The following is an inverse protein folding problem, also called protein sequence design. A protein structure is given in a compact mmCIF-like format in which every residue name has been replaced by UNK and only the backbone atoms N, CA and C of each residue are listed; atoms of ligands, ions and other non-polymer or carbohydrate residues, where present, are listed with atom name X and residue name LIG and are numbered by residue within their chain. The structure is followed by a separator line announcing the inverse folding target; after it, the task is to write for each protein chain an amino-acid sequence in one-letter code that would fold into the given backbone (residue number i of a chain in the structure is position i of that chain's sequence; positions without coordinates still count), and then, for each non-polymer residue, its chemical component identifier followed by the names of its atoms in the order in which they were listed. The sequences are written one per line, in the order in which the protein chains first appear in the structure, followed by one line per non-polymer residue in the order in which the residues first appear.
data_IF_984513360900
#
_entry.id   IF_984513360900
#
_cell.length_a   1.000
_cell.length_b   1.000
_cell.length_c   1.000
_cell.angle_alpha   90.00
_cell.angle_beta   90.00
_cell.angle_gamma   90.00
#
_symmetry.space_group_name_H-M   'P 1'
#
loop_
_entity.id
_entity.type
_entity.pdbx_description
1 polymer ?
#
# COMPACT_ATOMS: atom_id res chain seq x y z
N UNK A 1 -23.69 10.33 -12.13
CA UNK A 1 -23.11 10.08 -11.36
C UNK A 1 -22.29 11.45 -10.59
N UNK A 2 -22.29 11.48 -9.36
CA UNK A 2 -21.83 12.53 -8.89
C UNK A 2 -20.14 12.27 -8.62
N UNK A 3 -19.18 13.28 -9.08
CA UNK A 3 -17.96 13.19 -9.50
C UNK A 3 -17.40 13.87 -7.85
N UNK A 4 -16.53 13.45 -6.63
CA UNK A 4 -16.36 13.47 -6.29
C UNK A 4 -14.84 14.11 -5.71
N UNK A 5 -14.28 15.21 -5.12
CA UNK A 5 -13.16 15.53 -5.53
C UNK A 5 -12.01 14.84 -4.55
N UNK A 6 -11.06 14.43 -5.00
CA UNK A 6 -9.70 13.84 -4.20
C UNK A 6 -9.46 14.31 -3.47
N UNK A 7 -9.74 15.51 -2.82
CA UNK A 7 -8.94 16.14 -1.44
C UNK A 7 -10.13 16.03 -0.22
N UNK A 8 -11.18 16.11 -1.27
CA UNK A 8 -12.56 16.18 -0.09
C UNK A 8 -12.66 14.35 0.44
N UNK A 9 -12.49 13.50 -0.25
CA UNK A 9 -12.45 12.17 -0.09
C UNK A 9 -11.75 11.81 1.38
N UNK A 10 -10.36 12.08 0.44
CA UNK A 10 -9.30 12.04 1.71
C UNK A 10 -9.40 12.60 2.71
N UNK A 11 -9.61 13.83 2.79
CA UNK A 11 -9.91 14.92 4.04
C UNK A 11 -11.19 13.95 4.86
N UNK A 12 -11.95 13.94 4.57
CA UNK A 12 -13.04 13.34 5.13
C UNK A 12 -13.12 12.09 5.17
N UNK A 13 -12.90 10.97 4.58
CA UNK A 13 -12.56 9.63 4.94
C UNK A 13 -11.45 9.03 5.81
N UNK A 14 -10.15 10.30 5.75
CA UNK A 14 -9.15 10.63 6.02
C UNK A 14 -8.08 9.28 6.05
N UNK A 15 -7.23 8.48 6.79
CA UNK A 15 -6.70 7.31 6.89
C UNK A 15 -4.93 7.59 5.96
N UNK A 16 -4.49 6.49 5.75
CA UNK A 16 -3.21 6.48 5.01
C UNK A 16 -2.98 5.46 4.25
N UNK A 17 -2.22 5.82 3.47
CA UNK A 17 -2.14 5.24 1.91
C UNK A 17 -1.30 3.82 2.50
N UNK A 18 -1.95 2.63 2.43
CA UNK A 18 -1.28 1.58 2.81
C UNK A 18 -0.65 0.53 1.34
N UNK A 19 -1.73 0.34 0.42
CA UNK A 19 -1.43 0.30 -1.23
C UNK A 19 -1.60 1.12 -1.74
N UNK A 20 -0.94 0.87 -3.05
CA UNK A 20 -1.11 1.88 -4.09
C UNK A 20 -2.57 2.42 -4.29
N UNK A 21 -3.08 1.56 -4.02
CA UNK A 21 -5.04 2.35 -3.78
C UNK A 21 -5.93 2.09 -2.75
N UNK A 22 -5.35 0.95 -1.93
CA UNK A 22 -6.04 1.29 -0.63
C UNK A 22 -5.23 2.46 0.89
N UNK A 23 -6.33 3.02 1.21
CA UNK A 23 -6.14 3.35 2.45
C UNK A 23 -7.18 2.84 3.65
N UNK A 24 -6.08 3.16 4.71
CA UNK A 24 -6.60 2.07 5.85
C UNK A 24 -6.47 3.95 7.34
N UNK A 25 -7.72 3.89 7.85
CA UNK A 25 -7.43 4.37 8.84
C UNK A 25 -7.48 3.88 10.06
N UNK A 26 -5.98 4.52 11.47
CA UNK A 26 -5.95 3.65 11.88
C UNK A 26 -6.40 3.69 12.76
N UNK A 27 -6.81 2.57 14.15
CA UNK A 27 -7.91 2.63 14.90
C UNK A 27 -7.88 3.57 16.12
N UNK A 28 -6.57 4.43 16.38
CA UNK A 28 -6.26 6.03 16.89
C UNK A 28 -7.15 6.80 16.48
N UNK A 29 -7.86 6.64 15.47
CA UNK A 29 -8.52 7.96 14.45
C UNK A 29 -9.82 7.78 14.53
N UNK A 30 -10.76 8.45 14.18
CA UNK A 30 -12.04 8.61 14.27
C UNK A 30 -12.05 8.10 12.62
N UNK A 31 -13.29 7.27 12.61
CA UNK A 31 -13.56 6.60 11.19
C UNK A 31 -15.51 6.70 11.08
N UNK A 32 -15.40 7.30 9.47
CA UNK A 32 -16.61 6.86 9.42
C UNK A 32 -16.66 5.41 8.30
N UNK A 33 -16.04 4.78 8.32
CA UNK A 33 -16.41 3.64 7.45
C UNK A 33 -16.14 2.73 8.30
N UNK A 34 -17.42 1.91 8.50
CA UNK A 34 -17.65 0.10 9.19
C UNK A 34 -15.87 -0.70 9.82
N UNK A 35 -15.31 -0.89 8.55
CA UNK A 35 -14.15 -1.54 7.88
C UNK A 35 -13.20 -0.54 8.16
N UNK A 36 -13.11 0.94 8.44
CA UNK A 36 -12.37 1.69 8.73
C UNK A 36 -10.82 1.39 7.06
N UNK A 37 -11.52 1.05 5.87
CA UNK A 37 -10.69 1.07 4.63
C UNK A 37 -11.43 1.34 3.37
N UNK A 38 -10.82 1.87 2.76
CA UNK A 38 -11.55 2.27 0.89
C UNK A 38 -10.44 2.50 0.15
N UNK A 39 -11.00 2.22 -1.08
CA UNK A 39 -10.19 1.92 -2.55
C UNK A 39 -10.42 3.51 -3.24
N UNK A 40 -9.14 4.01 -4.07
CA UNK A 40 -8.94 5.42 -4.52
C UNK A 40 -8.38 4.76 -5.74
N UNK A 41 -8.94 4.43 -7.16
CA UNK A 41 -8.08 3.85 -7.78
C UNK A 41 -7.96 5.20 -9.45
N UNK A 42 -6.58 4.88 -9.68
CA UNK A 42 -6.38 6.10 -10.81
C UNK A 42 -7.03 5.52 -11.75
N UNK A 43 -7.64 5.64 -12.88
CA UNK A 43 -8.06 5.48 -14.40
C UNK A 43 -7.33 4.87 -14.98
N UNK A 44 -5.85 5.95 -15.00
CA UNK A 44 -4.66 5.45 -16.28
C UNK A 44 -3.57 4.15 -15.62
N UNK A 45 -3.58 4.04 -14.20
CA UNK A 45 -2.92 3.20 -13.71
C UNK A 45 -3.60 1.70 -13.05
N UNK A 46 -4.70 1.67 -13.28
CA UNK A 46 -5.54 0.37 -13.30
C UNK A 46 -6.32 -0.42 -14.29
N UNK A 47 -5.79 -0.72 -15.18
CA UNK A 47 -6.42 -1.50 -16.30
C UNK A 47 -7.18 -2.54 -16.40
N UNK A 48 -7.05 -3.27 -15.05
CA UNK A 48 -8.70 -4.13 -14.57
C UNK A 48 -9.18 -3.68 -13.61
N UNK A 49 -9.58 -2.46 -13.12
CA UNK A 49 -10.38 -2.03 -12.32
C UNK A 49 -12.02 -2.63 -13.02
N UNK A 50 -12.84 -2.35 -12.12
CA UNK A 50 -13.85 -2.45 -12.48
C UNK A 50 -14.66 -1.72 -13.61
N UNK A 51 -14.94 -2.14 -14.84
CA UNK A 51 -15.51 -1.55 -16.34
C UNK A 51 -16.88 -0.32 -15.48
N UNK A 52 -17.76 -0.54 -14.44
CA UNK A 52 -19.15 -0.25 -14.35
C UNK A 52 -19.39 -0.31 -12.86
N UNK A 53 -20.03 0.58 -12.31
CA UNK A 53 -20.37 0.12 -10.52
C UNK A 53 -21.34 -0.89 -10.61
N UNK A 54 -20.83 -1.53 -9.36
CA UNK A 54 -21.23 -3.05 -9.28
C UNK A 54 -20.56 -4.43 -10.12
N UNK A 55 -19.75 -4.13 -10.92
CA UNK A 55 -18.84 -4.68 -11.79
C UNK A 55 -17.95 -5.30 -10.60
N UNK A 56 -17.26 -6.44 -11.15
CA UNK A 56 -16.21 -6.79 -10.28
C UNK A 56 -15.06 -6.48 -11.15
N UNK A 57 -13.76 -6.33 -10.53
CA UNK A 57 -12.61 -6.00 -11.11
C UNK A 57 -10.86 -6.82 -10.36
N UNK A 58 -10.14 -6.04 -10.71
CA UNK A 58 -8.73 -6.38 -9.62
C UNK A 58 -7.44 -5.09 -9.71
N UNK A 59 -6.65 -5.02 -8.45
CA UNK A 59 -5.84 -4.06 -8.83
C UNK A 59 -4.47 -4.92 -9.44
N UNK A 60 -3.63 -4.39 -9.83
CA UNK A 60 -2.27 -4.83 -9.96
C UNK A 60 -1.44 -3.51 -9.58
N UNK A 61 -0.32 -4.37 -8.68
CA UNK A 61 0.72 -4.31 -8.03
C UNK A 61 2.04 -4.95 -8.61
N UNK A 62 3.41 -4.54 -8.72
CA UNK A 62 4.71 -5.03 -8.86
C UNK A 62 4.80 -5.74 -7.45
N UNK A 63 4.86 -4.88 -6.20
CA UNK A 63 4.90 -5.26 -5.03
C UNK A 63 3.56 -4.67 -4.10
N UNK A 64 3.89 -6.51 -3.55
CA UNK A 64 2.56 -6.54 -2.77
C UNK A 64 2.94 -6.36 -1.32
N UNK A 65 1.97 -5.64 -0.39
CA UNK A 65 2.77 -5.75 0.91
C UNK A 65 1.14 -6.69 1.69
N UNK A 66 1.85 -7.48 1.84
CA UNK A 66 1.01 -8.78 2.66
C UNK A 66 0.89 -8.06 4.43
N UNK A 67 -0.35 -8.55 4.73
CA UNK A 67 -0.71 -7.95 6.29
C UNK A 67 0.25 -8.87 7.10
N UNK A 68 1.02 -8.28 8.17
CA UNK A 68 1.62 -8.95 8.98
C UNK A 68 1.12 -9.19 10.43
N UNK A 69 1.09 -9.67 10.67
CA UNK A 69 -0.06 -10.25 12.21
C UNK A 69 0.59 -9.17 13.52
N UNK A 70 2.11 -8.97 13.72
CA UNK A 70 2.58 -7.98 14.25
C UNK A 70 3.14 -7.19 14.39
N UNK A 71 2.91 -6.39 12.96
CA UNK A 71 2.88 -4.61 12.74
C UNK A 71 1.47 -4.12 13.18
N UNK A 72 1.71 -3.40 14.03
CA UNK A 72 -0.03 -2.42 14.52
C UNK A 72 0.14 -1.42 13.55
N UNK A 73 1.04 -1.29 12.55
CA UNK A 73 0.64 -0.62 10.99
C UNK A 73 -0.28 -0.95 10.44
N UNK A 74 -0.41 -2.41 10.37
CA UNK A 74 -0.64 -3.28 9.46
C UNK A 74 -2.30 -3.13 9.45
N UNK A 75 -3.31 -2.63 8.39
CA UNK A 75 -4.95 -2.69 8.60
C UNK A 75 -5.42 -4.11 8.49
N UNK A 76 -6.19 -4.12 9.64
CA UNK A 76 -7.01 -5.48 9.80
C UNK A 76 -7.35 -5.91 8.58
N UNK A 77 -7.77 -7.06 8.33
CA UNK A 77 -8.29 -7.67 7.56
C UNK A 77 -9.76 -7.28 6.95
N UNK A 78 -10.38 -6.69 8.02
CA UNK A 78 -11.88 -6.56 8.05
C UNK A 78 -11.95 -5.32 6.91
N UNK A 79 -11.04 -4.32 7.20
CA UNK A 79 -10.75 -3.06 6.65
C UNK A 79 -10.62 -3.32 4.85
N UNK A 80 -10.71 -4.18 3.89
CA UNK A 80 -10.34 -4.69 2.73
C UNK A 80 -11.55 -5.48 2.48
N UNK A 81 -13.02 -5.61 3.81
CA UNK A 81 -14.13 -6.07 3.51
C UNK A 81 -15.23 -4.68 3.57
N UNK A 82 -16.44 -5.18 2.20
CA UNK A 82 -17.51 -4.39 2.52
C UNK A 82 -16.58 -2.48 2.25
N UNK A 83 -15.41 -2.35 1.54
CA UNK A 83 -14.89 -0.97 1.82
C UNK A 83 -15.66 -0.28 0.26
N UNK A 84 -15.43 1.05 0.31
CA UNK A 84 -16.34 1.74 -0.67
C UNK A 84 -14.72 1.87 -1.50
N UNK A 85 -15.40 1.87 -2.80
CA UNK A 85 -14.27 2.03 -4.31
C UNK A 85 -15.04 3.28 -4.93
N UNK A 86 -13.79 4.20 -5.16
CA UNK A 86 -13.80 5.44 -6.01
C UNK A 86 -12.87 5.40 -6.85
N UNK A 87 -13.30 5.26 -8.28
CA UNK A 87 -12.28 5.43 -9.61
C UNK A 87 -12.07 6.85 -10.43
N UNK A 88 -11.45 7.29 -10.58
CA UNK A 88 -11.23 8.61 -11.00
C UNK A 88 -11.77 8.46 -12.38
N UNK A 89 -12.37 9.74 -12.54
CA UNK A 89 -12.97 9.98 -14.36
C UNK A 89 -12.83 11.51 -14.59
N UNK A 90 -12.14 11.81 -15.32
CA UNK A 90 -11.31 13.13 -15.65
C UNK A 90 -11.16 13.64 -14.53
N UNK A 91 -11.69 14.96 -13.68
CA UNK A 91 -11.28 15.63 -12.98
C UNK A 91 -11.28 14.87 -11.45
N UNK A 92 -12.48 14.33 -11.31
CA UNK A 92 -13.07 13.93 -9.91
C UNK A 92 -13.24 12.04 -9.89
N UNK A 93 -13.44 11.85 -8.72
CA UNK A 93 -13.79 10.29 -8.26
C UNK A 93 -15.18 9.88 -8.53
N UNK A 94 -15.49 8.99 -8.90
CA UNK A 94 -17.31 8.09 -9.04
C UNK A 94 -16.47 7.10 -8.07
N UNK A 95 -18.19 7.12 -7.13
CA UNK A 95 -18.44 5.88 -6.26
C UNK A 95 -19.24 4.81 -7.14
N UNK A 96 -18.20 3.47 -7.18
CA UNK A 96 -18.24 2.20 -7.82
C UNK A 96 -19.23 1.37 -6.52
N UNK A 97 -19.64 1.01 -5.74
CA UNK A 97 -20.19 0.57 -4.59
C UNK A 97 -19.14 0.15 -3.55
N UNK A 98 -19.11 -0.81 -2.50
CA UNK A 98 -18.83 -1.60 -1.59
C UNK A 98 -18.00 -3.13 -2.35
N UNK A 99 -16.86 -2.84 -2.16
CA UNK A 99 -15.91 -3.81 -2.47
C UNK A 99 -15.19 -5.02 -1.20
N UNK A 100 -15.07 -6.37 -1.47
CA UNK A 100 -14.37 -6.97 -1.01
C UNK A 100 -12.79 -7.64 -1.44
N UNK A 101 -12.22 -7.16 -0.82
CA UNK A 101 -10.48 -8.46 -1.15
C UNK A 101 -11.10 -10.00 -1.46
N UNK A 102 -10.64 -10.30 -2.33
CA UNK A 102 -10.81 -11.86 -2.59
C UNK A 102 -9.53 -12.55 -1.88
N UNK A 103 -8.57 -12.37 -2.81
CA UNK A 103 -7.56 -12.98 -2.97
C UNK A 103 -5.76 -12.49 -3.65
N UNK A 104 -5.18 -12.02 -3.68
CA UNK A 104 -4.04 -11.76 -4.11
C UNK A 104 -3.56 -13.20 -4.92
N UNK A 105 -3.40 -12.98 -6.81
CA UNK A 105 -2.76 -14.06 -7.63
C UNK A 105 -1.94 -13.30 -8.01
N UNK A 106 -0.59 -14.23 -8.06
CA UNK A 106 1.03 -13.62 -8.81
C UNK A 106 0.77 -14.20 -10.29
N UNK A 107 0.99 -13.26 -11.19
CA UNK A 107 0.95 -13.11 -12.66
C UNK A 107 2.64 -13.94 -12.68
N UNK A 108 2.50 -15.29 -13.51
CA UNK A 108 3.74 -15.57 -14.73
C UNK A 108 3.97 -14.82 -15.66
N UNK A 109 5.15 -14.79 -16.06
CA UNK A 109 5.84 -14.13 -17.05
C UNK A 109 4.54 -14.04 -18.38
N UNK A 110 4.23 -15.34 -18.94
CA UNK A 110 3.18 -14.93 -20.26
C UNK A 110 1.57 -13.99 -19.74
N UNK A 111 1.42 -14.47 -18.83
CA UNK A 111 0.11 -13.96 -18.04
C UNK A 111 0.46 -12.31 -17.83
N UNK A 112 1.82 -12.03 -17.29
CA UNK A 112 2.44 -10.24 -17.27
C UNK A 112 2.67 -9.96 -18.91
N UNK A 113 2.76 -10.66 -19.97
CA UNK A 113 2.82 -9.72 -21.37
C UNK A 113 1.50 -9.71 -21.57
N UNK A 114 0.59 -10.77 -21.34
CA UNK A 114 -0.24 -10.38 -22.08
C UNK A 114 -1.48 -9.52 -21.46
N UNK A 115 -1.45 -9.74 -20.41
CA UNK A 115 -2.24 -8.95 -19.60
C UNK A 115 -1.84 -7.06 -18.59
N UNK A 116 -0.65 -6.76 -18.79
CA UNK A 116 0.05 -5.87 -18.32
C UNK A 116 -0.14 -5.07 -19.67
N UNK A 117 -0.15 -3.80 -20.22
CA UNK A 117 0.12 -2.85 -20.83
C UNK A 117 1.49 -2.51 -20.37
N UNK A 118 2.50 -1.91 -21.76
CA UNK A 118 3.72 -1.47 -21.65
C UNK A 118 3.65 -0.12 -20.96
N UNK A 119 2.81 0.65 -20.82
CA UNK A 119 2.76 2.19 -20.00
C UNK A 119 2.92 1.84 -18.30
N UNK A 120 1.98 0.63 -18.15
CA UNK A 120 1.63 0.45 -17.07
C UNK A 120 2.89 -0.09 -16.16
N UNK A 121 4.05 -0.94 -17.39
CA UNK A 121 5.04 -1.41 -16.21
C UNK A 121 6.06 -0.23 -16.46
N UNK A 122 6.23 0.80 -17.90
CA UNK A 122 7.12 1.89 -17.80
C UNK A 122 6.55 3.12 -15.97
N UNK A 123 5.60 2.73 -15.96
CA UNK A 123 4.73 3.93 -14.64
C UNK A 123 5.10 3.24 -13.52
N UNK A 124 5.17 2.20 -13.35
CA UNK A 124 5.61 1.35 -12.23
C UNK A 124 7.06 0.86 -11.81
N UNK A 125 7.93 0.93 -12.99
CA UNK A 125 9.73 1.41 -13.40
C UNK A 125 9.73 2.86 -12.81
N UNK A 126 8.66 3.23 -12.96
CA UNK A 126 9.10 5.31 -12.07
C UNK A 126 8.88 5.31 -10.80
N UNK A 127 7.75 4.45 -10.32
CA UNK A 127 7.38 4.42 -8.89
C UNK A 127 8.18 3.58 -8.03
N UNK A 128 8.91 2.52 -8.75
CA UNK A 128 9.96 1.63 -7.50
C UNK A 128 11.25 2.23 -7.67
N UNK A 129 11.73 3.30 -8.60
CA UNK A 129 13.01 3.71 -8.68
C UNK A 129 12.85 5.51 -7.86
N UNK A 130 11.89 5.69 -7.77
CA UNK A 130 11.40 6.69 -7.34
C UNK A 130 12.28 7.37 -6.16
N UNK A 131 12.99 8.58 -5.90
CA UNK A 131 13.69 8.49 -4.60
C UNK A 131 12.49 8.87 -3.53
N UNK A 132 10.78 9.28 -3.48
CA UNK A 132 10.36 9.45 -2.80
C UNK A 132 9.68 8.01 -2.62
N UNK A 133 10.52 6.96 -2.79
CA UNK A 133 9.10 5.28 -2.72
C UNK A 133 9.24 5.29 -1.15
N UNK A 134 8.40 4.49 -0.94
CA UNK A 134 8.20 4.01 0.71
C UNK A 134 8.99 3.44 1.26
N UNK A 135 9.37 3.55 2.77
CA UNK A 135 10.65 2.38 2.96
C UNK A 135 9.98 0.84 2.95
N UNK A 136 9.00 0.57 3.22
CA UNK A 136 8.70 -0.77 3.13
C UNK A 136 8.63 -1.48 1.60
N UNK A 137 9.04 -0.80 0.45
CA UNK A 137 8.78 -0.85 -0.71
C UNK A 137 10.05 -0.95 -1.31
N UNK A 138 11.18 -0.10 -0.72
CA UNK A 138 12.48 -0.79 -0.74
C UNK A 138 13.14 -1.87 0.02
N UNK A 139 12.31 -2.07 1.33
CA UNK A 139 12.52 -3.22 2.01
C UNK A 139 12.58 -4.73 1.17
N UNK A 140 11.12 -4.41 0.57
CA UNK A 140 10.80 -5.45 -0.75
C UNK A 140 11.41 -5.48 -1.97
N UNK A 141 12.31 -4.54 -2.31
CA UNK A 141 12.82 -4.68 -3.73
C UNK A 141 14.36 -5.51 -2.93
N UNK A 142 14.76 -4.97 -2.06
CA UNK A 142 15.59 -5.83 -1.02
C UNK A 142 15.90 -7.04 -1.26
N UNK A 143 14.86 -7.39 -0.37
CA UNK A 143 14.25 -9.06 -0.27
C UNK A 143 14.29 -9.71 -1.76
N UNK A 144 13.66 -9.11 -2.40
CA UNK A 144 13.51 -9.61 -4.05
C UNK A 144 14.56 -9.50 -4.75
N UNK A 145 15.79 -8.67 -4.86
CA UNK A 145 16.86 -8.66 -5.55
C UNK A 145 17.87 -9.77 -4.94
N UNK A 146 17.85 -9.25 -3.87
CA UNK A 146 19.21 -9.99 -3.06
C UNK A 146 18.53 -10.89 -1.59
N UNK A 147 17.72 -11.98 -1.99
CA UNK A 147 17.42 -12.32 -0.42
C UNK A 147 18.08 -12.70 0.91
N UNK A 148 17.88 -12.20 2.19
CA UNK A 148 18.45 -12.27 2.96
C UNK A 148 18.91 -13.14 3.34
N UNK A 149 20.24 -13.79 4.01
CA UNK A 149 21.24 -14.53 4.41
C UNK A 149 20.00 -15.25 5.47
N UNK A 150 20.21 -16.74 5.73
CA UNK A 150 19.36 -17.78 6.34
C UNK A 150 20.03 -17.58 7.40
N UNK A 151 19.26 -17.96 8.39
CA UNK A 151 20.08 -17.79 9.12
C UNK A 151 20.42 -19.75 9.69
N UNK A 152 21.42 -19.96 9.65
CA UNK A 152 21.94 -21.54 9.76
C UNK A 152 21.43 -21.75 11.37
N UNK A 153 20.12 -22.84 11.71
CA UNK A 153 19.82 -23.11 12.82
C UNK A 153 20.60 -24.20 13.44
N UNK A 154 21.14 -23.85 14.49
CA UNK A 154 22.27 -24.48 15.43
C UNK A 154 22.08 -25.89 15.56
N UNK A 155 22.44 -26.69 15.55
CA UNK A 155 22.13 -28.76 15.91
C UNK A 155 21.22 -27.75 17.52
N UNK A 156 20.50 -28.97 17.81
CA UNK A 156 19.49 -29.01 19.09
C UNK A 156 20.09 -29.47 20.57
N UNK A 157 21.68 -29.77 20.31
CA UNK A 157 22.53 -30.38 20.79
C UNK A 157 24.34 -29.53 20.54
N UNK A 158 23.96 -28.12 20.20
CA UNK A 158 24.92 -26.94 20.07
C UNK A 158 25.44 -26.79 21.18
N UNK A 159 26.27 -26.54 21.85
CA UNK A 159 27.16 -25.65 22.73
C UNK A 159 26.57 -23.97 22.55
N UNK A 160 26.45 -23.76 23.86
CA UNK A 160 26.36 -21.63 23.99
C UNK A 160 27.03 -21.32 23.21
N UNK A 161 28.32 -21.24 23.04
CA UNK A 161 29.47 -20.82 22.75
C UNK A 161 29.52 -21.03 20.92
N UNK A 162 28.95 -22.15 20.54
CA UNK A 162 28.56 -22.33 19.11
C UNK A 162 27.14 -21.41 18.54
N UNK A 163 26.34 -21.40 19.11
CA UNK A 163 25.11 -20.93 18.87
C UNK A 163 25.72 -19.18 19.11
N UNK A 164 26.01 -18.39 19.87
CA UNK A 164 27.23 -17.10 19.93
C UNK A 164 27.80 -17.15 18.70
N UNK A 165 28.58 -18.05 18.09
CA UNK A 165 29.35 -17.79 17.32
C UNK A 165 28.52 -17.71 16.37
N UNK A 166 27.55 -18.59 15.79
CA UNK A 166 26.49 -19.01 14.76
C UNK A 166 26.13 -17.47 14.28
N UNK A 167 25.17 -16.80 15.53
CA UNK A 167 24.54 -15.45 15.83
C UNK A 167 25.50 -14.25 15.35
N UNK A 168 27.02 -14.33 15.85
CA UNK A 168 27.32 -13.62 15.59
C UNK A 168 27.89 -13.31 14.08
N UNK A 169 27.78 -14.73 13.62
CA UNK A 169 28.45 -14.77 11.64
C UNK A 169 27.13 -13.99 11.06
N UNK A 170 25.96 -14.27 11.59
CA UNK A 170 24.78 -14.44 11.11
C UNK A 170 24.78 -12.96 10.78
N UNK A 171 24.62 -12.19 12.01
CA UNK A 171 24.72 -10.77 12.42
C UNK A 171 25.64 -9.86 11.18
N UNK A 172 26.63 -9.81 11.40
CA UNK A 172 27.81 -9.51 10.32
C UNK A 172 27.10 -9.99 9.04
N UNK A 173 26.75 -10.97 8.68
CA UNK A 173 26.25 -11.28 7.25
C UNK A 173 24.97 -10.66 6.92
N UNK A 174 23.99 -10.43 7.79
CA UNK A 174 22.88 -9.04 7.83
C UNK A 174 23.14 -8.07 7.60
N UNK A 175 24.04 -7.50 8.29
CA UNK A 175 24.90 -6.23 8.12
C UNK A 175 25.54 -5.70 6.66
N UNK A 176 26.37 -6.80 5.87
CA UNK A 176 26.93 -6.81 5.02
C UNK A 176 25.59 -6.64 3.72
N UNK A 177 24.49 -7.40 4.00
CA UNK A 177 23.66 -7.62 3.04
C UNK A 177 22.99 -6.34 3.38
N UNK A 178 22.45 -5.84 4.19
CA UNK A 178 22.33 -4.62 4.58
C UNK A 178 22.51 -3.39 3.69
N UNK A 179 23.82 -3.29 3.84
CA UNK A 179 24.86 -1.91 2.98
C UNK A 179 24.72 -2.70 1.27
N UNK A 180 25.07 -3.54 1.58
CA UNK A 180 25.29 -3.76 -0.21
C UNK A 180 23.54 -3.97 -1.01
N UNK A 181 23.04 -4.24 -0.15
CA UNK A 181 21.25 -4.00 -0.94
C UNK A 181 21.01 -2.88 -0.83
N UNK A 182 20.96 -1.81 -0.38
CA UNK A 182 20.56 -0.41 -0.17
C UNK A 182 21.57 0.11 -0.92
N UNK A 183 23.14 -0.34 -1.18
CA UNK A 183 23.77 0.60 -2.18
C UNK A 183 22.94 0.03 -3.44
N UNK A 184 22.21 -1.01 -4.08
CA UNK A 184 22.05 -1.86 -5.01
C UNK A 184 21.38 -1.23 -5.75
N UNK A 185 20.02 -0.48 -4.54
CA UNK A 185 18.52 -0.38 -4.42
C UNK A 185 18.14 0.96 -4.62
N UNK A 186 19.73 2.13 -4.24
CA UNK A 186 19.78 3.30 -4.32
C UNK A 186 19.94 3.63 -5.60
N UNK A 187 20.65 2.57 -6.36
CA UNK A 187 20.98 3.30 -7.85
C UNK A 187 20.36 2.43 -9.18
N UNK A 188 19.06 1.53 -8.63
CA UNK A 188 17.97 1.31 -10.01
C UNK A 188 17.64 2.29 -10.63
N UNK A 189 17.82 1.91 -11.89
CA UNK A 189 17.15 2.90 -12.81
C UNK A 189 15.64 2.18 -13.06
N UNK A 190 14.78 2.74 -14.06
CA UNK A 190 13.43 2.65 -14.71
C UNK A 190 13.88 1.02 -15.45
N UNK A 191 14.94 1.22 -16.20
CA UNK A 191 15.61 0.39 -17.45
C UNK A 191 15.73 -1.20 -16.33
N UNK A 192 16.36 -1.04 -14.98
CA UNK A 192 16.63 -2.47 -14.66
C UNK A 192 15.49 -2.64 -13.73
N UNK A 193 14.06 -1.91 -13.78
CA UNK A 193 12.98 -2.78 -13.65
C UNK A 193 12.49 -3.10 -14.49
N UNK A 194 12.36 -2.48 -15.78
CA UNK A 194 11.77 -3.23 -17.31
C UNK A 194 12.47 -4.28 -17.74
N UNK A 195 13.46 -4.54 -17.00
CA UNK A 195 14.46 -5.52 -17.79
C UNK A 195 14.07 -6.91 -16.26
N UNK A 196 13.82 -6.82 -15.33
CA UNK A 196 13.44 -7.40 -14.58
C UNK A 196 11.76 -8.00 -15.07
N UNK A 197 11.10 -7.07 -15.51
CA UNK A 197 9.46 -7.83 -15.67
C UNK A 197 9.85 -8.51 -16.96
N UNK A 198 10.66 -8.53 -17.73
CA UNK A 198 10.89 -9.39 -18.77
C UNK A 198 11.74 -10.36 -18.83
N UNK A 199 12.58 -10.78 -17.68
CA UNK A 199 13.40 -11.69 -17.22
C UNK A 199 12.58 -12.74 -16.65
N UNK A 200 13.15 -14.28 -17.12
CA UNK A 200 12.18 -15.19 -16.24
C UNK A 200 12.44 -15.67 -14.88
N UNK A 201 11.89 -16.42 -14.23
CA UNK A 201 11.81 -16.51 -12.63
C UNK A 201 12.77 -17.60 -12.36
N UNK A 202 13.37 -18.21 -13.55
CA UNK A 202 14.91 -19.13 -13.11
C UNK A 202 16.08 -18.73 -13.83
N UNK A 203 17.25 -18.97 -13.61
CA UNK A 203 18.60 -18.96 -14.62
C UNK A 203 18.94 -17.32 -15.06
N UNK A 204 18.08 -16.63 -14.49
CA UNK A 204 17.96 -15.13 -15.26
C UNK A 204 19.40 -14.27 -14.30
N UNK A 205 19.99 -13.98 -14.79
CA UNK A 205 21.00 -12.42 -13.73
C UNK A 205 20.03 -11.60 -12.78
N UNK A 206 19.29 -11.44 -13.37
CA UNK A 206 18.55 -10.64 -12.54
C UNK A 206 17.26 -11.33 -12.67
N UNK A 207 16.77 -11.25 -10.83
CA UNK A 207 15.54 -11.42 -10.46
C UNK A 207 14.37 -11.27 -11.52
N UNK A 208 13.32 -12.13 -11.89
CA UNK A 208 12.23 -11.76 -12.26
C UNK A 208 11.37 -11.28 -11.84
N UNK A 209 10.61 -9.61 -11.84
CA UNK A 209 9.47 -8.72 -11.47
C UNK A 209 8.89 -9.38 -11.61
N UNK A 210 7.35 -9.47 -10.61
CA UNK A 210 5.99 -9.97 -11.53
C UNK A 210 4.93 -9.10 -10.89
N UNK A 211 3.85 -8.73 -11.49
CA UNK A 211 2.76 -8.79 -10.81
C UNK A 211 1.53 -9.63 -9.85
N UNK A 212 0.94 -8.80 -9.63
CA UNK A 212 0.45 -9.40 -8.42
C UNK A 212 -1.43 -8.52 -9.19
N UNK A 213 -2.69 -9.81 -9.32
CA UNK A 213 -3.54 -9.48 -9.31
C UNK A 213 -4.46 -9.42 -7.99
N UNK A 214 -5.03 -8.18 -7.32
CA UNK A 214 -5.64 -8.15 -6.07
C UNK A 214 -7.40 -8.28 -6.68
N UNK A 215 -8.07 -9.68 -6.28
CA UNK A 215 -9.16 -9.53 -6.73
C UNK A 215 -10.04 -8.81 -6.04
N UNK A 216 -10.80 -7.53 -6.55
CA UNK A 216 -12.14 -6.89 -6.24
C UNK A 216 -13.12 -7.67 -6.53
N UNK A 217 -14.06 -7.96 -5.56
CA UNK A 217 -15.46 -8.48 -5.31
C UNK A 217 -16.82 -7.09 -5.26
N UNK A 218 -17.55 -6.77 -5.73
CA UNK A 218 -18.66 -6.15 -5.82
C UNK A 218 -19.32 -6.95 -4.49
N UNK A 219 -19.53 -5.82 -3.97
CA UNK A 219 -20.87 -6.58 -2.81
C UNK A 219 -21.97 -5.90 -3.07
N UNK A 220 -22.16 -4.58 -3.56
CA UNK A 220 -23.36 -3.92 -3.87
C UNK A 220 -22.77 -2.53 -3.60
N UNK A 221 -24.41 -1.64 -4.52
CA UNK A 221 -23.75 -0.20 -4.88
C UNK A 221 -25.06 0.25 -3.33
N UNK A 222 -23.93 1.15 -2.22
CA UNK A 222 -25.05 1.50 -1.14
C UNK A 222 -25.13 2.86 -1.46
N UNK A 223 -26.59 3.20 -1.43
CA UNK A 223 -27.43 4.22 -1.72
C UNK A 223 -27.58 5.32 -0.83
N UNK A 224 -27.08 4.48 0.67
CA UNK A 224 -27.36 5.18 2.31
C UNK A 224 -25.71 5.93 2.03
N UNK A 225 -24.41 5.00 1.84
CA UNK A 225 -23.45 6.28 1.65
C UNK A 225 -22.86 6.84 0.61
N UNK A 226 -23.77 6.70 -0.77
CA UNK A 226 -23.42 7.65 -1.41
C UNK A 226 -23.91 9.05 -1.39
N UNK A 227 -25.46 8.89 -0.63
CA UNK A 227 -26.17 10.00 -0.23
C UNK A 227 -25.55 11.07 0.74
N UNK A 228 -24.98 10.27 1.65
CA UNK A 228 -24.17 10.52 2.95
C UNK A 228 -22.74 11.51 2.28
N UNK A 229 -21.57 10.99 1.19
CA UNK A 229 -20.91 11.45 1.02
C UNK A 229 -21.23 12.99 -0.02
N UNK A 230 -22.48 12.93 -0.65
CA UNK A 230 -23.08 14.06 -1.41
C UNK A 230 -23.12 15.01 -0.86
N UNK A 231 -23.59 14.69 0.79
CA UNK A 231 -24.71 15.64 1.28
C UNK A 231 -22.96 16.25 1.97
N UNK A 232 -22.51 15.66 2.68
CA UNK A 232 -21.32 15.63 3.54
C UNK A 232 -20.02 17.21 2.63
N UNK A 233 -19.86 16.54 1.38
CA UNK A 233 -19.23 17.60 0.17
C UNK A 233 -20.04 18.69 0.26
N UNK A 234 -21.56 18.90 -0.01
CA UNK A 234 -21.48 19.89 0.20
C UNK A 234 -21.76 21.01 1.11
N UNK A 235 -21.83 20.43 2.53
CA UNK A 235 -21.75 21.12 3.98
C UNK A 235 -20.22 21.53 3.62
N UNK A 236 -18.83 20.69 3.40
CA UNK A 236 -17.73 21.49 2.95
C UNK A 236 -17.45 22.52 1.82
N UNK A 237 -18.49 22.58 0.79
CA UNK A 237 -17.92 23.41 0.02
C UNK A 237 -18.31 24.60 0.73
N UNK A 238 -19.71 24.04 1.62
CA UNK A 238 -20.46 26.01 1.98
C UNK A 238 -19.52 26.49 3.06
N UNK A 239 -19.06 25.78 3.81
CA UNK A 239 -18.03 25.94 5.08
C UNK A 239 -16.78 26.57 4.72
N UNK A 240 -16.50 26.55 3.72
CA UNK A 240 -15.11 27.42 2.92
C UNK A 240 -14.61 25.60 2.97
N UNK A 241 -13.41 25.34 1.85
CA UNK A 241 -12.71 24.31 1.81
C UNK A 241 -11.39 24.02 2.50
N UNK A 242 -11.92 23.96 4.01
CA UNK A 242 -11.18 23.89 5.45
C UNK A 242 -10.39 23.20 4.68
N UNK A 243 -9.01 23.44 4.62
CA UNK A 243 -7.53 22.75 4.42
C UNK A 243 -7.24 21.69 5.91
N UNK A 244 -7.71 20.60 5.83
CA UNK A 244 -7.96 19.35 6.39
C UNK A 244 -6.59 19.20 7.01
N UNK A 245 -5.46 19.38 6.31
CA UNK A 245 -4.16 19.17 7.08
C UNK A 245 -3.08 20.22 7.84
N UNK A 246 -4.05 21.74 7.78
CA UNK A 246 -3.86 22.91 8.66
C UNK A 246 -4.42 22.77 10.41
N UNK A 247 -5.89 21.95 9.98
CA UNK A 247 -6.66 21.47 10.99
C UNK A 247 -6.11 20.23 11.78
N UNK A 248 -5.39 19.52 10.82
CA UNK A 248 -4.28 17.99 11.47
C UNK A 248 -3.45 18.87 12.09
N UNK A 249 -2.54 19.33 11.55
CA UNK A 249 -1.53 20.17 12.47
C UNK A 249 -1.52 21.45 13.30
N UNK A 250 -2.67 21.99 13.58
CA UNK A 250 -3.33 22.83 14.34
C UNK A 250 -3.71 21.63 15.66
N UNK A 251 -4.23 20.87 15.20
CA UNK A 251 -4.51 20.05 16.27
C UNK A 251 -3.26 19.21 16.88
N UNK A 252 -2.83 18.39 16.30
CA UNK A 252 -1.64 17.93 16.94
C UNK A 252 -0.76 18.82 17.58
N UNK A 253 -0.53 20.17 17.41
CA UNK A 253 0.12 21.17 17.80
C UNK A 253 -0.55 21.59 19.33
N UNK A 254 -1.96 21.83 18.95
CA UNK A 254 -2.44 21.73 20.55
C UNK A 254 -2.50 20.58 21.36
N UNK A 255 -2.84 19.20 20.94
CA UNK A 255 -1.92 18.04 21.36
C UNK A 255 -0.61 17.94 22.09
N UNK A 256 0.32 18.67 21.38
CA UNK A 256 1.32 18.93 22.14
C UNK A 256 1.37 20.04 23.54
N UNK A 257 0.99 21.33 23.19
CA UNK A 257 0.72 22.12 24.34
C UNK A 257 -0.34 21.48 25.33
N UNK A 258 -1.14 20.74 25.28
CA UNK A 258 -1.74 19.94 26.41
C UNK A 258 -0.93 19.37 27.26
N UNK A 259 0.26 18.06 26.24
CA UNK A 259 1.05 16.96 26.78
C UNK A 259 2.13 17.72 27.72
N UNK A 260 2.26 18.84 28.03
CA UNK A 260 3.56 19.54 29.01
C UNK A 260 2.92 19.72 29.82
N UNK A 261 1.57 19.19 30.79
CA UNK A 261 0.95 19.34 31.94
C UNK A 261 2.41 18.73 32.87
N UNK A 262 2.60 18.53 34.16
CA UNK A 262 3.54 18.26 34.91
C UNK A 262 2.57 17.77 35.73
N UNK A 263 2.67 15.42 35.86
CA UNK A 263 1.59 15.67 36.95
C UNK A 263 1.60 16.10 38.52
N UNK A 264 0.73 16.67 38.82
CA UNK A 264 0.47 17.75 40.49
C UNK A 264 -0.03 15.93 41.21
N UNK A 265 1.36 15.48 42.01
CA UNK A 265 0.49 13.89 42.73
C UNK A 265 -0.26 14.87 43.81
N UNK A 266 -1.25 13.99 44.27
CA UNK A 266 -2.07 13.56 45.33
C UNK A 266 -1.11 12.58 46.24
#
# INVERSE_FOLDING_TARGET
MHAFSRTFIITHLGGMKWLPSFYSVPESERSLLPGRGYYLLEDTTEPLAPAFPGAHGSLVTPILRLPESNDPSTPAPESMLNAPLFIKHGDGYVYYGMYSHLRSDRLDLERCNALIPAYLKEHWASQLTSPRRPKWVTEALQNHLRPPPSYPRPSTSASSDAITAALSTHHRALESWHRDTLLLTSFLRPANILDAFAAPDTGASTPGLRFWCLGLKCEGWDKGFYEMMKREERLWDKQGKRDGEKEREAQKDMLRLLGRGKPVKW
#
